data_IF_341810621127
#
_entry.id   IF_341810621127
#
_cell.length_a   1.000
_cell.length_b   1.000
_cell.length_c   1.000
_cell.angle_alpha   90.00
_cell.angle_beta   90.00
_cell.angle_gamma   90.00
#
_symmetry.space_group_name_H-M   'P 1'
#
loop_
_entity.id
_entity.type
_entity.pdbx_description
1 polymer ?
#
# COMPACT_ATOMS: atom_id res chain seq x y z
N UNK A 1 4.79 -10.03 39.95
CA UNK A 1 5.43 -10.81 38.81
C UNK A 1 4.63 -10.63 37.19
N UNK A 2 5.62 -9.89 36.74
CA UNK A 2 5.22 -9.31 35.39
C UNK A 2 5.21 -10.53 34.38
N UNK A 3 3.73 -11.04 34.09
CA UNK A 3 3.94 -11.58 32.99
C UNK A 3 4.04 -11.06 31.41
N UNK A 4 5.06 -11.42 30.73
CA UNK A 4 5.12 -10.77 29.77
C UNK A 4 4.68 -12.03 28.40
N UNK A 5 3.60 -11.48 28.19
CA UNK A 5 2.87 -12.20 27.13
C UNK A 5 3.90 -12.16 26.04
N UNK A 6 4.25 -12.98 25.66
CA UNK A 6 4.93 -12.64 23.95
C UNK A 6 3.48 -13.24 23.34
N UNK A 7 3.25 -12.53 21.95
CA UNK A 7 2.60 -13.21 20.94
C UNK A 7 3.20 -14.00 20.08
N UNK A 8 3.17 -15.35 20.30
CA UNK A 8 3.15 -15.96 19.25
C UNK A 8 3.17 -15.93 17.65
N UNK A 9 3.95 -15.62 16.95
CA UNK A 9 4.13 -15.70 15.54
C UNK A 9 3.78 -16.58 14.94
N UNK A 10 2.55 -16.85 14.15
CA UNK A 10 2.22 -18.40 13.32
C UNK A 10 2.76 -17.60 11.90
N UNK A 11 3.72 -18.02 11.33
CA UNK A 11 4.06 -17.55 9.96
C UNK A 11 3.02 -18.76 9.13
N UNK A 12 2.27 -19.98 9.22
CA UNK A 12 1.75 -20.36 8.98
C UNK A 12 0.16 -19.97 8.09
N UNK A 13 -0.29 -19.05 8.96
CA UNK A 13 -1.62 -18.23 8.99
C UNK A 13 -1.57 -16.50 8.71
N UNK A 14 -0.82 -16.24 8.82
CA UNK A 14 -0.05 -14.90 8.64
C UNK A 14 -1.55 -13.99 9.79
N UNK A 15 -2.15 -14.40 10.73
CA UNK A 15 -2.82 -13.95 11.73
C UNK A 15 -1.85 -14.23 13.06
N UNK A 16 -2.16 -12.87 13.05
CA UNK A 16 -1.38 -12.33 14.65
C UNK A 16 -2.99 -12.89 15.73
N UNK A 17 -2.21 -13.58 16.71
CA UNK A 17 -3.57 -13.54 17.37
C UNK A 17 -3.31 -12.93 18.51
N UNK A 18 -4.10 -12.26 19.22
CA UNK A 18 -4.16 -11.12 20.21
C UNK A 18 -4.07 -12.06 21.43
N UNK A 19 -3.79 -11.73 22.54
CA UNK A 19 -4.06 -12.32 23.96
C UNK A 19 -4.84 -11.07 24.24
N UNK A 20 -6.21 -12.03 24.23
CA UNK A 20 -7.53 -11.22 24.96
C UNK A 20 -7.26 -10.57 26.57
N UNK A 21 -6.06 -11.11 27.11
CA UNK A 21 -6.04 -10.98 28.25
C UNK A 21 -5.06 -9.76 28.58
N UNK A 22 -5.07 -9.01 27.60
CA UNK A 22 -4.58 -7.78 28.13
C UNK A 22 -5.05 -6.90 28.75
N UNK A 23 -4.55 -6.95 29.88
CA UNK A 23 -4.55 -5.69 31.27
C UNK A 23 -4.24 -4.37 30.88
N UNK A 24 -5.33 -3.23 30.96
CA UNK A 24 -5.24 -2.17 31.11
C UNK A 24 -3.88 -1.34 31.82
N UNK A 25 -2.42 -1.25 31.76
CA UNK A 25 -1.69 -1.40 31.98
C UNK A 25 -1.58 0.85 31.46
N UNK A 26 -1.56 1.08 31.98
CA UNK A 26 -0.70 2.80 31.92
C UNK A 26 0.05 3.23 31.12
N UNK A 27 0.68 2.18 30.52
CA UNK A 27 1.81 2.53 29.85
C UNK A 27 1.29 2.15 28.25
N UNK A 28 0.75 2.81 27.05
CA UNK A 28 0.79 2.62 25.87
C UNK A 28 1.59 1.84 25.60
N UNK A 29 1.24 1.05 24.58
CA UNK A 29 1.90 -0.07 24.25
C UNK A 29 1.67 0.09 22.21
N UNK A 30 3.20 -0.08 21.84
CA UNK A 30 3.09 -0.07 20.66
C UNK A 30 3.52 -1.48 20.01
N UNK A 31 2.21 -1.54 19.38
CA UNK A 31 2.31 -2.97 18.09
C UNK A 31 2.60 -2.85 16.60
N UNK A 32 3.69 -3.47 16.20
CA UNK A 32 4.08 -3.30 14.72
C UNK A 32 3.33 -4.57 14.35
N UNK A 33 2.20 -4.44 13.45
CA UNK A 33 1.78 -5.64 12.41
C UNK A 33 2.73 -5.21 11.35
N UNK A 34 3.82 -6.73 11.60
CA UNK A 34 4.68 -6.93 10.53
C UNK A 34 4.15 -7.50 9.36
N UNK A 35 2.99 -8.02 8.96
CA UNK A 35 2.41 -8.67 8.05
C UNK A 35 1.74 -7.64 6.88
N UNK A 36 1.53 -6.30 7.64
CA UNK A 36 1.54 -5.57 6.58
C UNK A 36 2.97 -5.34 5.75
N UNK A 37 3.28 -5.53 4.47
CA UNK A 37 3.78 -6.52 4.02
C UNK A 37 5.18 -5.59 4.35
N UNK A 38 6.26 -6.01 4.53
CA UNK A 38 7.44 -5.91 4.45
C UNK A 38 7.60 -5.92 2.70
N UNK A 39 6.89 -5.81 1.84
CA UNK A 39 6.11 -6.03 0.57
C UNK A 39 6.24 -4.50 0.03
N UNK A 40 7.36 -4.09 -1.20
CA UNK A 40 6.82 -2.96 -1.45
C UNK A 40 5.90 -3.17 -2.22
N UNK A 41 4.93 -1.98 -3.10
CA UNK A 41 3.93 -1.86 -3.52
C UNK A 41 4.31 -1.15 -5.18
N UNK A 42 4.17 -1.48 -6.20
CA UNK A 42 4.69 -0.56 -7.49
C UNK A 42 3.42 -0.51 -8.44
N UNK A 43 2.74 0.80 -8.33
CA UNK A 43 1.53 0.93 -9.21
C UNK A 43 2.23 1.73 -10.37
N UNK A 44 1.97 1.33 -11.47
CA UNK A 44 2.62 2.31 -12.77
C UNK A 44 1.22 2.19 -13.60
N UNK A 45 1.01 3.60 -14.27
CA UNK A 45 0.45 3.46 -15.47
C UNK A 45 1.41 3.57 -16.48
N UNK A 46 1.57 2.53 -17.45
CA UNK A 46 1.98 1.90 -18.41
C UNK A 46 1.58 3.33 -20.09
N UNK A 47 2.65 3.52 -20.00
CA UNK A 47 2.56 4.54 -21.62
C UNK A 47 2.05 4.02 -22.86
N UNK A 48 0.88 4.61 -23.25
CA UNK A 48 0.32 4.33 -24.81
C UNK A 48 1.22 3.74 -25.91
N UNK A 49 0.82 2.12 -26.35
CA UNK A 49 1.59 1.61 -26.86
C UNK A 49 2.53 0.55 -26.27
N UNK A 50 2.54 0.30 -24.66
CA UNK A 50 3.06 -0.53 -24.18
C UNK A 50 3.21 -2.04 -24.60
N UNK A 51 3.60 -3.26 -24.66
CA UNK A 51 3.53 -4.47 -24.86
C UNK A 51 3.91 -5.45 -23.68
N UNK A 52 3.93 -6.42 -23.60
CA UNK A 52 4.24 -7.72 -22.97
C UNK A 52 4.18 -9.13 -23.46
N UNK A 53 5.61 -9.75 -23.22
CA UNK A 53 5.33 -10.84 -23.64
C UNK A 53 5.69 -12.26 -21.90
N UNK A 54 5.95 -13.09 -22.09
CA UNK A 54 6.05 -14.03 -21.53
C UNK A 54 7.01 -14.92 -21.81
N UNK A 55 8.00 -15.56 -20.99
CA UNK A 55 8.67 -16.74 -21.58
C UNK A 55 9.27 -16.71 -20.08
N UNK A 56 9.28 -18.60 -20.29
CA UNK A 56 9.73 -19.65 -18.83
C UNK A 56 9.23 -18.59 -17.77
N UNK A 57 8.24 -18.01 -17.47
CA UNK A 57 7.56 -17.42 -16.32
C UNK A 57 7.52 -15.98 -16.56
N UNK A 58 8.91 -15.68 -16.83
CA UNK A 58 9.07 -14.18 -16.79
C UNK A 58 8.40 -13.42 -17.95
N UNK A 59 7.60 -12.48 -17.39
CA UNK A 59 6.82 -11.58 -17.81
C UNK A 59 8.01 -10.37 -18.10
N UNK A 60 7.79 -10.23 -20.09
CA UNK A 60 8.98 -9.03 -19.69
C UNK A 60 7.90 -7.18 -20.33
N UNK A 61 7.62 -6.50 -19.87
CA UNK A 61 6.86 -5.08 -19.99
C UNK A 61 7.53 -4.32 -21.32
N UNK A 62 7.03 -3.73 -22.34
CA UNK A 62 8.16 -2.81 -22.90
C UNK A 62 7.30 -1.48 -23.20
N UNK A 63 7.73 -0.69 -22.37
CA UNK A 63 7.18 0.37 -21.89
C UNK A 63 8.06 2.05 -21.88
N UNK A 64 7.67 2.32 -23.26
CA UNK A 64 8.79 3.43 -24.00
C UNK A 64 8.97 4.90 -22.64
N UNK A 65 9.69 4.83 -21.90
CA UNK A 65 10.69 5.74 -21.19
C UNK A 65 8.97 6.13 -20.05
N UNK A 66 8.90 4.72 -19.16
CA UNK A 66 7.91 4.15 -17.95
C UNK A 66 8.11 5.29 -16.83
N UNK A 67 8.88 5.97 -16.63
CA UNK A 67 9.32 6.82 -15.34
C UNK A 67 9.96 6.14 -14.33
N UNK A 68 10.42 4.96 -14.03
CA UNK A 68 10.38 4.11 -12.77
C UNK A 68 12.27 4.29 -12.86
N UNK A 69 12.52 4.17 -11.73
CA UNK A 69 14.02 4.34 -11.04
C UNK A 69 14.36 3.27 -11.69
N UNK A 70 15.72 3.15 -12.90
CA UNK A 70 16.21 1.81 -13.72
C UNK A 70 17.48 1.48 -12.61
N UNK A 71 17.74 0.18 -13.48
CA UNK A 71 19.00 -0.55 -12.73
C UNK A 71 18.33 -1.31 -11.18
N UNK A 72 17.43 -1.22 -11.09
CA UNK A 72 16.91 -1.45 -9.42
C UNK A 72 15.90 -2.85 -9.64
N UNK A 73 16.41 -3.99 -8.27
CA UNK A 73 15.47 -4.79 -7.96
C UNK A 73 14.64 -4.74 -6.82
N UNK A 74 13.40 -4.73 -7.24
CA UNK A 74 12.49 -4.66 -5.90
C UNK A 74 12.04 -6.09 -5.64
N UNK A 75 12.63 -6.88 -4.50
CA UNK A 75 12.45 -7.94 -3.91
C UNK A 75 11.46 -7.99 -2.87
N UNK A 76 10.39 -8.98 -3.24
CA UNK A 76 9.07 -8.69 -2.78
C UNK A 76 8.41 -7.54 -2.63
N UNK A 77 8.13 -6.88 -3.91
CA UNK A 77 7.65 -5.40 -4.04
C UNK A 77 6.29 -6.48 -5.04
N UNK A 78 5.20 -6.22 -4.93
CA UNK A 78 3.90 -6.58 -5.13
C UNK A 78 3.71 -5.25 -6.70
N UNK A 79 2.91 -6.30 -8.01
CA UNK A 79 3.22 -5.01 -9.06
C UNK A 79 1.94 -5.20 -9.57
N UNK A 80 1.18 -4.48 -9.82
CA UNK A 80 -0.25 -4.11 -10.33
C UNK A 80 0.07 -3.80 -11.62
N UNK A 81 -0.49 -5.32 -12.26
CA UNK A 81 -0.26 -5.53 -14.28
C UNK A 81 -1.22 -5.03 -14.66
N UNK A 82 -1.82 -4.15 -15.57
CA UNK A 82 -3.09 -4.15 -16.21
C UNK A 82 -3.89 -4.57 -16.62
N UNK A 83 -2.84 -5.67 -17.49
CA UNK A 83 -3.75 -6.81 -17.83
C UNK A 83 -3.40 -7.00 -19.41
N UNK A 84 -3.00 -8.22 -20.21
CA UNK A 84 -3.03 -8.27 -21.91
C UNK A 84 -3.96 -9.48 -21.86
N UNK A 85 -4.22 -9.87 -23.25
CA UNK A 85 -4.77 -10.80 -23.69
C UNK A 85 -4.64 -12.48 -23.00
N UNK A 86 -3.87 -12.39 -22.63
CA UNK A 86 -3.51 -13.60 -22.03
C UNK A 86 -2.73 -13.36 -20.57
N UNK A 87 -2.40 -12.10 -19.91
CA UNK A 87 -2.38 -12.13 -18.23
C UNK A 87 -3.45 -11.42 -17.92
N UNK A 88 -4.35 -11.95 -16.97
CA UNK A 88 -5.08 -11.25 -16.09
C UNK A 88 -4.51 -9.87 -15.51
N UNK A 89 -5.14 -8.65 -15.50
CA UNK A 89 -5.12 -7.60 -14.44
C UNK A 89 -5.15 -8.08 -13.17
N UNK A 90 -4.26 -7.58 -11.96
CA UNK A 90 -3.93 -8.08 -10.97
C UNK A 90 -2.69 -7.75 -10.58
N UNK A 91 -2.74 -7.93 -8.89
CA UNK A 91 -1.35 -7.64 -8.20
C UNK A 91 -0.58 -8.84 -8.45
N UNK A 92 0.70 -8.89 -8.56
CA UNK A 92 1.62 -10.10 -8.81
C UNK A 92 2.98 -9.67 -8.05
N UNK A 93 2.93 -10.91 -7.10
CA UNK A 93 3.87 -11.04 -5.93
C UNK A 93 4.95 -11.94 -6.52
N UNK A 94 5.86 -10.85 -7.22
CA UNK A 94 6.58 -11.61 -7.66
C UNK A 94 8.42 -10.00 -7.43
N UNK A 95 9.27 -10.74 -8.26
CA UNK A 95 10.33 -9.95 -7.75
C UNK A 95 10.14 -9.64 -9.22
N UNK A 96 10.09 -7.61 -8.91
CA UNK A 96 10.47 -6.67 -10.24
C UNK A 96 11.57 -6.41 -10.67
N UNK A 97 12.03 -6.40 -11.76
CA UNK A 97 13.20 -5.78 -11.96
C UNK A 97 12.94 -4.89 -12.81
N UNK A 98 13.86 -3.14 -12.92
CA UNK A 98 13.73 -2.59 -13.45
C UNK A 98 15.07 -2.81 -14.11
N UNK A 99 15.25 -2.96 -15.50
CA UNK A 99 16.53 -3.14 -16.27
C UNK A 99 16.95 -1.90 -16.82
N UNK A 100 16.05 -1.22 -17.79
CA UNK A 100 16.23 -0.01 -18.22
C UNK A 100 14.93 0.76 -18.21
N UNK A 101 14.86 2.04 -19.17
CA UNK A 101 14.02 2.97 -18.81
C UNK A 101 13.04 2.61 -19.47
N UNK A 102 12.39 1.54 -20.49
CA UNK A 102 11.77 1.13 -21.38
C UNK A 102 11.24 -0.30 -20.75
N UNK A 103 11.92 -0.65 -20.16
CA UNK A 103 11.81 -2.28 -19.87
C UNK A 103 11.54 -2.57 -18.45
N UNK A 104 10.98 -3.10 -17.77
CA UNK A 104 10.07 -3.86 -16.79
C UNK A 104 9.90 -5.36 -16.45
N UNK A 105 10.10 -5.90 -15.84
CA UNK A 105 10.11 -7.92 -15.94
C UNK A 105 9.71 -8.04 -14.07
N UNK A 106 8.66 -8.94 -14.69
CA UNK A 106 7.98 -9.61 -13.19
C UNK A 106 7.59 -11.12 -13.48
N UNK A 107 7.84 -12.12 -12.83
CA UNK A 107 7.17 -13.40 -12.56
C UNK A 107 5.91 -13.54 -12.60
N UNK A 108 5.44 -14.58 -13.33
CA UNK A 108 3.51 -14.83 -13.71
C UNK A 108 3.63 -16.18 -14.03
N UNK A 109 2.97 -17.09 -13.00
CA UNK A 109 2.98 -18.33 -13.58
C UNK A 109 2.04 -18.58 -15.26
N UNK A 110 2.01 -19.18 -15.91
CA UNK A 110 0.65 -19.99 -16.81
C UNK A 110 1.64 -20.00 -18.25
N UNK A 111 1.03 -19.86 -19.45
CA UNK A 111 1.88 -20.68 -20.57
C UNK A 111 2.41 -19.36 -21.21
N UNK A 112 3.38 -19.74 -22.21
CA UNK A 112 3.90 -18.41 -22.93
C UNK A 112 3.66 -17.89 -23.47
N UNK A 113 3.60 -16.80 -24.02
CA UNK A 113 2.90 -15.93 -25.08
C UNK A 113 3.97 -14.35 -25.66
N UNK A 114 3.81 -14.72 -27.15
CA UNK A 114 4.66 -13.63 -27.26
C UNK A 114 4.12 -12.19 -27.62
N UNK A 115 4.30 -11.30 -28.40
CA UNK A 115 4.46 -9.75 -27.85
C UNK A 115 2.99 -9.62 -28.32
N UNK A 116 1.59 -9.13 -26.97
CA UNK A 116 0.92 -8.48 -27.02
C UNK A 116 0.72 -7.11 -26.28
N UNK A 117 -0.34 -6.69 -26.60
CA UNK A 117 -0.60 -4.79 -26.51
C UNK A 117 -1.15 -5.09 -24.69
N UNK A 118 -0.61 -4.71 -24.02
CA UNK A 118 -0.85 -4.44 -22.54
C UNK A 118 -2.36 -3.42 -22.58
N UNK A 119 -3.32 -3.57 -21.89
CA UNK A 119 -4.34 -3.03 -21.26
C UNK A 119 -3.68 -2.09 -20.54
N UNK A 120 -3.83 -0.68 -21.28
CA UNK A 120 -3.04 0.65 -20.14
C UNK A 120 -3.08 1.62 -21.17
N UNK A 121 -2.78 2.66 -20.83
CA UNK A 121 -2.63 3.96 -21.37
C UNK A 121 -3.62 4.94 -20.90
N UNK A 122 -4.62 4.28 -19.85
CA UNK A 122 -5.53 4.82 -18.98
C UNK A 122 -4.84 4.59 -17.74
N UNK A 123 -4.19 5.82 -17.06
CA UNK A 123 -4.02 6.52 -15.39
C UNK A 123 -5.37 5.64 -14.85
N UNK A 124 -4.19 5.01 -13.92
CA UNK A 124 -5.57 4.08 -12.71
C UNK A 124 -5.88 5.48 -12.13
N UNK A 125 -7.04 6.48 -12.71
CA UNK A 125 -7.73 7.42 -11.90
C UNK A 125 -8.33 6.64 -10.75
N UNK A 126 -8.93 5.21 -10.90
CA UNK A 126 -9.30 4.52 -10.15
C UNK A 126 -8.60 3.87 -9.22
N UNK A 127 -8.73 4.48 -7.50
CA UNK A 127 -8.21 3.86 -6.51
C UNK A 127 -7.84 2.06 -6.42
N UNK A 128 -6.78 1.71 -6.43
CA UNK A 128 -6.52 0.34 -5.98
C UNK A 128 -6.28 -0.17 -5.10
N UNK A 129 -6.83 -0.80 -4.54
CA UNK A 129 -6.32 -1.39 -3.58
C UNK A 129 -5.46 -2.55 -3.18
N UNK A 130 -4.52 -1.86 -2.70
CA UNK A 130 -2.94 -2.74 -2.40
C UNK A 130 -3.32 -3.72 -1.55
N UNK A 131 -3.15 -3.52 -0.02
CA UNK A 131 -3.36 -4.22 0.68
C UNK A 131 -4.37 -3.99 1.95
N UNK A 132 -4.85 -4.88 2.19
CA UNK A 132 -5.99 -5.26 3.67
C UNK A 132 -5.51 -5.47 4.52
N UNK A 133 -5.60 -5.59 5.95
CA UNK A 133 -5.79 -5.71 7.53
C UNK A 133 -6.74 -5.99 8.37
N UNK A 134 -7.24 -6.87 8.71
CA UNK A 134 -8.47 -6.94 9.83
C UNK A 134 -8.33 -6.62 10.94
N UNK A 135 -8.58 -5.65 11.37
CA UNK A 135 -7.97 -5.09 13.08
C UNK A 135 -9.51 -5.83 14.08
N UNK A 136 -9.52 -6.53 14.69
CA UNK A 136 -10.31 -7.49 15.26
C UNK A 136 -11.37 -6.51 16.12
N UNK A 137 -12.12 -6.67 16.55
CA UNK A 137 -13.52 -5.86 17.56
C UNK A 137 -12.69 -5.93 18.43
N UNK A 138 -12.71 -4.93 19.18
CA UNK A 138 -12.59 -4.54 20.49
C UNK A 138 -10.73 -4.40 21.27
N UNK A 139 -9.57 -4.39 19.75
CA UNK A 139 -8.85 -4.38 19.90
C UNK A 139 -8.30 -3.34 20.27
N UNK A 140 -8.82 -2.18 19.48
CA UNK A 140 -9.00 -0.47 19.64
C UNK A 140 -9.46 -0.27 20.64
N UNK A 141 -9.04 0.80 21.27
CA UNK A 141 -9.69 1.69 22.68
C UNK A 141 -9.97 2.67 22.20
N UNK A 142 -10.60 3.76 23.31
CA UNK A 142 -10.19 4.88 23.50
C UNK A 142 -8.81 5.80 23.43
N UNK A 143 -8.95 6.61 23.02
CA UNK A 143 -7.15 7.76 22.67
C UNK A 143 -6.55 6.31 22.36
N UNK A 144 -6.38 4.89 21.28
CA UNK A 144 -6.27 4.06 20.42
C UNK A 144 -5.80 5.17 19.26
N UNK A 145 -4.61 4.83 18.67
CA UNK A 145 -3.72 5.15 17.29
C UNK A 145 -3.69 3.83 16.68
N UNK A 146 -3.79 4.64 14.87
CA UNK A 146 -3.34 3.39 14.10
C UNK A 146 -2.60 4.62 13.27
N UNK A 147 -1.59 4.05 13.00
CA UNK A 147 -0.59 5.13 11.62
C UNK A 147 -0.33 3.86 11.07
N UNK A 148 -0.19 3.86 9.19
CA UNK A 148 0.56 4.09 8.22
C UNK A 148 1.54 4.43 8.21
N UNK A 149 2.80 3.53 8.38
CA UNK A 149 4.38 4.70 7.75
C UNK A 149 4.93 3.48 6.80
N UNK A 150 5.24 4.36 5.85
CA UNK A 150 5.90 4.27 4.37
C UNK A 150 6.35 4.66 3.81
N UNK A 151 7.42 4.12 3.25
CA UNK A 151 8.67 4.88 2.38
C UNK A 151 7.99 5.05 1.09
N UNK A 152 8.13 6.22 0.51
CA UNK A 152 7.46 6.08 -0.90
C UNK A 152 8.80 6.61 -1.66
N UNK A 153 8.69 6.42 -3.28
CA UNK A 153 9.64 7.01 -4.44
C UNK A 153 8.39 7.17 -5.50
N UNK A 154 8.17 8.32 -5.91
CA UNK A 154 7.53 8.40 -7.11
C UNK A 154 8.17 9.24 -8.23
N UNK A 155 7.68 8.39 -9.19
CA UNK A 155 8.14 9.43 -10.86
C UNK A 155 7.60 10.26 -11.19
N UNK A 156 8.55 11.02 -11.95
CA UNK A 156 8.24 12.27 -12.57
C UNK A 156 7.38 11.73 -13.76
N UNK A 157 6.38 12.51 -14.31
CA UNK A 157 6.15 14.20 -13.59
C UNK A 157 4.99 14.49 -12.88
N UNK A 158 5.02 15.60 -12.52
CA UNK A 158 4.59 16.20 -11.28
C UNK A 158 2.80 16.22 -11.24
N UNK A 159 2.40 15.11 -11.88
CA UNK A 159 0.83 14.77 -11.01
C UNK A 159 0.49 13.75 -10.01
N UNK A 160 -0.68 14.38 -9.15
CA UNK A 160 -1.29 13.84 -7.98
C UNK A 160 -1.25 11.92 -7.63
N UNK A 161 -0.04 11.90 -7.01
CA UNK A 161 0.24 10.33 -6.96
C UNK A 161 -0.47 10.38 -4.91
N UNK A 162 -1.58 9.52 -5.33
CA UNK A 162 -2.25 9.35 -3.91
C UNK A 162 -1.85 7.84 -3.23
N UNK A 163 -2.04 8.11 -1.84
CA UNK A 163 -1.53 6.32 -0.52
C UNK A 163 -2.84 7.18 0.02
N UNK A 164 -3.80 6.19 0.06
CA UNK A 164 -5.15 6.46 1.00
C UNK A 164 -4.67 5.12 2.23
N UNK A 165 -4.77 6.13 3.57
CA UNK A 165 -5.32 4.94 4.53
C UNK A 165 -6.75 5.02 4.60
N UNK A 166 -7.73 3.82 4.40
CA UNK A 166 -8.70 3.25 4.87
C UNK A 166 -9.22 2.96 5.76
N UNK A 167 -10.31 3.03 6.49
CA UNK A 167 -10.81 2.22 7.17
C UNK A 167 -12.09 2.27 8.08
N UNK A 168 -12.54 0.99 7.82
CA UNK A 168 -14.24 0.27 8.10
C UNK A 168 -14.73 1.01 6.58
N UNK A 169 -14.05 0.95 5.82
CA UNK A 169 -14.34 1.68 4.20
C UNK A 169 -14.29 2.65 3.99
N UNK A 170 -14.16 3.61 5.10
CA UNK A 170 -14.33 5.21 4.36
C UNK A 170 -12.65 5.75 4.36
N UNK A 171 -12.23 6.25 3.73
CA UNK A 171 -11.20 7.19 3.65
C UNK A 171 -10.89 7.74 4.90
N UNK A 172 -9.64 7.48 5.70
CA UNK A 172 -9.07 8.19 7.08
C UNK A 172 -8.25 9.46 7.26
N UNK A 173 -7.11 9.06 6.04
CA UNK A 173 -6.15 9.76 5.83
C UNK A 173 -5.64 9.53 4.25
N UNK A 174 -5.04 10.32 3.63
CA UNK A 174 -4.59 10.53 2.76
C UNK A 174 -3.52 11.14 2.29
N UNK A 175 -2.19 10.99 1.11
CA UNK A 175 -1.44 11.60 1.24
C UNK A 175 -1.12 11.89 -0.12
N UNK A 176 -0.98 12.98 -1.05
CA UNK A 176 -0.76 13.56 -2.02
C UNK A 176 0.52 13.86 -2.47
N UNK A 177 1.36 13.92 -3.49
CA UNK A 177 2.11 13.54 -3.66
C UNK A 177 2.11 14.76 -5.45
N UNK A 178 2.57 15.98 -5.54
CA UNK A 178 2.75 16.70 -6.71
C UNK A 178 3.82 15.92 -7.47
N UNK A 179 4.70 15.44 -6.99
CA UNK A 179 6.62 15.70 -7.65
C UNK A 179 7.17 14.51 -7.41
N UNK A 180 8.17 13.82 -7.70
CA UNK A 180 9.39 12.83 -7.85
C UNK A 180 9.69 12.79 -6.47
N UNK A 181 9.07 13.17 -5.43
CA UNK A 181 9.86 13.09 -4.00
C UNK A 181 9.85 11.58 -3.19
N UNK A 182 11.12 11.29 -2.79
CA UNK A 182 11.59 10.20 -1.97
C UNK A 182 11.19 10.50 -0.18
N UNK A 183 10.72 9.47 0.38
CA UNK A 183 11.04 9.72 1.56
C UNK A 183 9.80 8.88 2.79
N UNK A 184 10.24 9.11 3.52
CA UNK A 184 9.03 8.68 4.85
C UNK A 184 8.04 9.65 4.71
N UNK A 185 6.90 8.70 5.05
CA UNK A 185 5.25 9.58 5.46
C UNK A 185 4.68 8.46 5.76
N UNK A 186 4.02 8.92 6.93
CA UNK A 186 3.32 8.78 8.12
C UNK A 186 1.25 9.37 7.90
N UNK A 187 0.63 8.14 7.87
CA UNK A 187 -1.06 9.37 7.74
C UNK A 187 -1.19 7.73 8.95
N UNK A 188 -2.39 8.84 10.05
CA UNK A 188 -2.81 8.43 10.94
C UNK A 188 -4.29 8.66 11.52
N UNK A 189 -4.85 8.28 12.10
CA UNK A 189 -5.82 8.72 12.93
C UNK A 189 -6.14 7.95 14.37
N UNK A 190 -6.84 8.62 15.19
CA UNK A 190 -7.10 8.36 16.77
C UNK A 190 -8.51 7.98 16.87
N UNK A 191 -8.78 7.04 17.89
CA UNK A 191 -10.04 6.96 17.97
C UNK A 191 -10.18 7.51 19.51
N UNK A 192 -11.45 8.45 19.14
CA UNK A 192 -12.16 8.76 20.83
C UNK A 192 -13.36 8.57 20.91
N UNK A 193 -13.31 7.50 21.35
CA UNK A 193 -14.60 6.65 22.06
C UNK A 193 -14.51 5.33 20.92
N UNK A 194 -15.54 4.57 21.11
CA UNK A 194 -16.37 3.50 20.70
C UNK A 194 -16.61 3.90 18.89
N UNK A 195 -16.58 4.83 18.44
CA UNK A 195 -17.76 5.25 17.29
C UNK A 195 -16.87 6.14 16.72
N UNK A 196 -16.22 6.49 16.79
CA UNK A 196 -15.91 8.32 16.57
C UNK A 196 -13.66 7.83 16.50
N UNK A 197 -13.47 8.18 15.36
CA UNK A 197 -11.78 8.68 15.06
C UNK A 197 -12.07 9.78 14.41
N UNK A 198 -10.66 10.16 14.35
CA UNK A 198 -10.13 11.59 13.99
C UNK A 198 -9.17 11.58 13.05
N UNK A 199 -8.42 11.97 11.65
CA UNK A 199 -8.08 12.05 11.08
C UNK A 199 -7.46 13.21 10.82
N UNK A 200 -6.00 13.60 10.43
CA UNK A 200 -5.96 14.45 9.26
C UNK A 200 -6.74 14.27 8.15
N UNK A 201 -7.57 14.83 7.38
CA UNK A 201 -7.28 14.42 6.19
C UNK A 201 -6.49 14.41 4.52
N UNK A 202 -5.69 15.28 4.67
CA UNK A 202 -4.61 15.27 3.87
C UNK A 202 -3.07 15.70 4.50
N UNK A 203 -2.12 14.63 4.34
CA UNK A 203 -0.59 15.20 4.44
C UNK A 203 -0.44 15.21 2.88
N UNK A 204 0.73 17.18 2.98
CA UNK A 204 1.40 17.15 1.51
C UNK A 204 2.72 17.29 1.64
N UNK A 205 3.56 16.85 0.94
CA UNK A 205 4.94 16.65 1.02
C UNK A 205 5.67 17.86 1.40
N UNK A 206 6.45 17.94 2.30
CA UNK A 206 7.13 19.14 2.87
C UNK A 206 6.37 20.40 3.65
N UNK A 207 4.76 20.29 3.49
CA UNK A 207 4.16 20.89 4.88
C UNK A 207 2.77 20.28 5.21
N UNK A 208 2.83 20.13 6.69
CA UNK A 208 1.82 19.64 7.91
C UNK A 208 0.43 20.92 7.45
N UNK A 209 0.37 21.28 6.09
CA UNK A 209 -0.54 21.75 6.07
C UNK A 209 -1.82 21.69 6.34
N UNK A 210 -2.46 22.59 7.59
CA UNK A 210 -4.06 22.18 7.83
C UNK A 210 -4.87 21.58 6.50
N UNK A 211 -5.02 19.94 6.74
CA UNK A 211 -6.06 19.72 6.00
C UNK A 211 -7.17 19.37 7.06
N UNK A 212 -8.31 19.55 6.59
CA UNK A 212 -9.60 19.68 7.17
C UNK A 212 -9.54 18.11 8.37
N UNK A 213 -10.04 18.53 9.90
CA UNK A 213 -10.24 17.12 10.26
C UNK A 213 -11.34 16.50 9.77
N UNK A 214 -10.71 14.95 9.41
CA UNK A 214 -11.65 13.66 8.89
C UNK A 214 -12.51 12.88 10.16
N UNK A 215 -13.71 13.35 10.42
CA UNK A 215 -14.36 12.07 11.75
C UNK A 215 -14.40 11.15 10.56
N UNK A 216 -14.72 9.54 11.50
CA UNK A 216 -15.11 8.87 10.69
C UNK A 216 -15.93 8.55 12.04
N UNK A 217 -16.82 7.44 11.77
CA UNK A 217 -18.02 6.95 12.84
C UNK A 217 -18.20 5.31 12.42
N UNK A 218 -17.11 4.34 12.94
CA UNK A 218 -17.00 3.56 12.97
C UNK A 218 -16.82 2.42 14.43
N UNK A 219 -17.45 2.07 14.32
CA UNK A 219 -17.78 1.09 15.71
C UNK A 219 -16.68 0.19 16.15
N UNK A 220 -15.58 0.14 16.77
CA UNK A 220 -14.41 -0.37 16.88
C UNK A 220 -14.24 -2.12 17.90
N UNK A 221 -15.84 -2.35 18.40
CA UNK A 221 -16.35 -3.23 19.17
C UNK A 221 -16.73 -4.51 17.99
N UNK A 222 -16.41 -3.88 16.67
CA UNK A 222 -16.55 -5.18 15.81
C UNK A 222 -14.86 -5.19 14.75
N UNK A 223 -14.96 -5.86 13.93
CA UNK A 223 -13.89 -6.24 13.07
C UNK A 223 -14.21 -5.37 12.15
N UNK A 224 -12.49 -4.29 12.12
CA UNK A 224 -12.20 -3.20 11.04
C UNK A 224 -11.07 -3.44 10.22
N UNK A 225 -11.80 -3.39 9.01
CA UNK A 225 -11.01 -3.74 7.60
C UNK A 225 -10.05 -2.29 8.02
N UNK A 226 -8.81 -2.06 8.14
CA UNK A 226 -7.43 -1.06 7.19
C UNK A 226 -6.92 -1.53 6.17
N UNK A 227 -7.34 -0.43 5.19
CA UNK A 227 -6.86 -0.54 3.66
C UNK A 227 -5.80 0.08 3.22
N UNK A 228 -4.66 -0.09 2.37
CA UNK A 228 -4.12 0.87 1.98
C UNK A 228 -4.29 0.84 0.73
N UNK A 229 -4.71 1.70 -0.18
CA UNK A 229 -4.76 1.84 -1.49
C UNK A 229 -4.15 3.61 -2.37
N UNK A 230 -4.13 3.12 -3.44
CA UNK A 230 -2.86 3.68 -3.98
C UNK A 230 -3.83 4.13 -4.97
N UNK A 231 -3.57 5.41 -5.82
CA UNK A 231 -3.76 5.85 -7.54
C UNK A 231 -2.97 6.89 -7.94
N UNK A 232 -2.64 6.55 -9.14
CA UNK A 232 -1.75 7.54 -9.82
C UNK A 232 -2.84 8.35 -10.60
N UNK A 233 -2.74 10.04 -11.00
CA UNK A 233 -3.70 10.26 -11.77
C UNK A 233 -3.35 10.66 -13.01
N UNK A 234 -1.94 10.28 -14.04
CA UNK A 234 -1.51 10.20 -14.98
C UNK A 234 -1.20 8.96 -15.93
N UNK A 235 -1.21 8.71 -17.28
CA UNK A 235 -0.69 7.88 -17.79
C UNK A 235 1.17 7.12 -18.01
N UNK A 236 1.47 8.51 -17.22
CA UNK A 236 2.86 8.23 -17.17
C UNK A 236 3.41 8.14 -15.52
N UNK A 237 2.66 8.22 -14.45
CA UNK A 237 2.76 7.69 -13.37
C UNK A 237 3.32 6.75 -12.98
N UNK A 238 4.28 6.77 -11.83
CA UNK A 238 4.34 5.77 -11.38
C UNK A 238 4.44 5.81 -9.94
N UNK A 239 3.64 5.19 -8.96
CA UNK A 239 4.48 5.19 -7.38
C UNK A 239 4.45 3.74 -6.84
N UNK A 240 5.39 3.98 -6.45
CA UNK A 240 6.95 3.13 -5.64
C UNK A 240 6.21 2.96 -4.02
N UNK A 241 6.22 2.03 -3.25
CA UNK A 241 5.81 2.03 -1.99
C UNK A 241 6.68 0.88 -1.81
N UNK A 242 8.54 1.09 -1.40
CA UNK A 242 9.25 0.20 -0.88
C UNK A 242 8.99 -0.30 0.32
N UNK A 243 8.40 -0.36 1.13
CA UNK A 243 8.19 -0.23 2.63
C UNK A 243 6.53 -0.11 3.03
N UNK A 244 6.04 -0.30 3.09
CA UNK A 244 4.72 0.26 4.63
C UNK A 244 4.61 -0.88 6.00
N UNK A 245 4.38 -0.45 6.87
CA UNK A 245 4.12 -0.95 8.33
C UNK A 245 2.33 -0.36 8.72
N UNK A 246 2.30 -0.92 9.45
CA UNK A 246 1.60 -0.39 10.24
C UNK A 246 1.55 -0.39 11.68
N UNK A 247 1.52 0.93 12.78
CA UNK A 247 1.76 0.25 13.92
C UNK A 247 0.70 0.87 14.77
N UNK A 248 -0.18 -0.19 15.92
CA UNK A 248 -0.77 0.50 16.79
C UNK A 248 -0.55 0.68 18.48
N UNK A 249 -0.98 2.24 18.58
CA UNK A 249 -0.47 2.30 20.21
C UNK A 249 -1.77 2.03 20.67
N UNK A 250 -2.24 1.22 21.63
CA UNK A 250 -3.21 1.01 22.21
C UNK A 250 -3.19 1.37 23.85
#
# INVERSE_FOLDING_TARGET
MSNLVTAEYNETTQAQVYDKNFRQGSTPQIRRFNNWPSLGFLLASLVAGATASRTSGVVTVTATAHGITTGTTYVGCRYFYPGSPSLAAGWYDSILTIPDANTLTFSAAGADFGSESVNGGVAYTTATDAASLVIPGNTLKDQSRVKLAHLRDGSTPATNKTVTLVFGGSAAALFNAASSSRGDVSLSFRCLGTNKQVACSTVNEGNMTSGALTVLTKDITQDQTLTLRLTVASAQDCLVIPSAHVELTI
#
